data_IF_649809133259
#
_entry.id   IF_649809133259
#
_cell.length_a   1.000
_cell.length_b   1.000
_cell.length_c   1.000
_cell.angle_alpha   90.00
_cell.angle_beta   90.00
_cell.angle_gamma   90.00
#
_symmetry.space_group_name_H-M   'P 1'
#
loop_
_entity.id
_entity.type
_entity.pdbx_description
1 polymer ?
#
# COMPACT_ATOMS: atom_id res chain seq x y z
N UNK A 1 1.40 -9.41 -12.12
CA UNK A 1 1.51 -9.41 -10.77
C UNK A 1 2.74 -10.15 -9.88
N UNK A 2 3.47 -9.73 -9.10
CA UNK A 2 4.30 -11.06 -8.52
C UNK A 2 3.64 -10.79 -7.59
N UNK A 3 3.36 -12.30 -7.07
CA UNK A 3 2.51 -12.44 -5.50
C UNK A 3 4.08 -12.31 -4.52
N UNK A 4 4.93 -12.57 -4.64
CA UNK A 4 6.50 -12.35 -4.24
C UNK A 4 6.40 -10.80 -3.29
N UNK A 5 5.72 -9.57 -4.57
CA UNK A 5 5.96 -8.61 -3.96
C UNK A 5 5.72 -7.87 -2.44
N UNK A 6 4.87 -8.34 -1.53
CA UNK A 6 4.07 -7.83 -0.36
C UNK A 6 5.03 -9.03 0.75
N UNK A 7 5.27 -10.93 0.48
CA UNK A 7 6.40 -10.51 1.27
C UNK A 7 7.76 -10.36 1.22
N UNK A 8 8.11 -9.95 0.44
CA UNK A 8 9.49 -9.61 0.57
C UNK A 8 9.43 -8.07 0.68
N UNK A 9 8.56 -7.33 0.66
CA UNK A 9 8.41 -6.01 1.21
C UNK A 9 8.17 -6.02 3.16
N UNK A 10 7.64 -7.21 3.23
CA UNK A 10 6.97 -7.09 4.58
C UNK A 10 8.44 -7.45 4.85
N UNK A 11 9.20 -8.64 4.93
CA UNK A 11 10.72 -8.79 5.42
C UNK A 11 11.70 -7.83 5.58
N UNK A 12 11.44 -6.85 4.56
CA UNK A 12 12.29 -5.47 4.32
C UNK A 12 11.79 -5.01 5.73
N UNK A 13 10.44 -4.41 5.57
CA UNK A 13 9.86 -3.35 6.76
C UNK A 13 10.35 -4.09 7.94
N UNK A 14 10.11 -5.20 8.40
CA UNK A 14 10.54 -5.95 9.40
C UNK A 14 11.63 -5.43 10.30
N UNK A 15 12.54 -5.35 9.34
CA UNK A 15 14.29 -4.96 9.61
C UNK A 15 14.40 -3.44 9.65
N UNK A 16 13.08 -2.52 10.06
CA UNK A 16 13.57 -1.32 9.93
C UNK A 16 14.65 -0.52 9.12
N UNK A 17 15.39 -0.98 7.85
CA UNK A 17 16.39 -0.20 7.35
C UNK A 17 15.27 0.40 6.11
N UNK A 18 15.54 1.74 6.20
CA UNK A 18 15.21 1.93 5.17
C UNK A 18 15.81 1.66 3.53
N UNK A 19 17.30 1.62 3.56
CA UNK A 19 17.98 0.52 2.48
C UNK A 19 17.83 -0.71 2.36
N UNK A 20 16.83 -1.59 3.15
CA UNK A 20 16.91 -2.79 2.93
C UNK A 20 15.48 -2.72 1.67
N UNK A 21 14.45 -2.00 2.64
CA UNK A 21 13.06 -1.60 1.42
C UNK A 21 13.45 -1.11 0.32
N UNK A 22 14.62 -0.43 0.19
CA UNK A 22 15.21 0.58 -1.18
C UNK A 22 15.16 -0.38 -2.10
N UNK A 23 16.20 -1.63 -1.62
CA UNK A 23 16.65 -2.92 -2.12
C UNK A 23 15.81 -3.54 -2.68
N UNK A 24 14.44 -4.16 -1.53
CA UNK A 24 13.51 -5.04 -2.22
C UNK A 24 12.88 -4.76 -3.01
N UNK A 25 12.47 -2.94 -2.73
CA UNK A 25 11.38 -2.51 -4.18
C UNK A 25 12.32 -2.56 -5.48
N UNK A 26 13.88 -2.16 -5.32
CA UNK A 26 14.91 -2.56 -6.98
C UNK A 26 14.60 -3.80 -7.48
N UNK A 27 14.92 -4.69 -6.55
CA UNK A 27 15.11 -6.36 -6.74
C UNK A 27 13.40 -6.26 -6.88
N UNK A 28 12.38 -6.13 -6.87
CA UNK A 28 11.13 -6.77 -7.04
C UNK A 28 10.64 -5.74 -8.86
N UNK A 29 10.94 -4.57 -9.62
CA UNK A 29 10.60 -4.10 -9.95
C UNK A 29 11.66 -4.74 -11.16
N UNK A 30 13.11 -5.33 -11.27
CA UNK A 30 13.96 -5.85 -12.32
C UNK A 30 13.03 -6.91 -12.63
N UNK A 31 12.67 -7.85 -11.03
CA UNK A 31 12.02 -9.42 -11.66
C UNK A 31 10.70 -8.72 -12.34
N UNK A 32 10.16 -8.01 -12.23
CA UNK A 32 8.69 -7.84 -12.76
C UNK A 32 9.27 -7.53 -14.41
N UNK A 33 10.08 -6.32 -14.95
CA UNK A 33 10.83 -6.24 -16.09
C UNK A 33 11.00 -7.32 -17.04
N UNK A 34 11.99 -8.45 -15.65
CA UNK A 34 12.50 -9.55 -16.65
C UNK A 34 10.95 -10.43 -17.01
N UNK A 35 10.16 -10.65 -16.07
CA UNK A 35 9.37 -11.97 -16.35
C UNK A 35 8.13 -11.43 -17.20
N UNK A 36 8.25 -10.28 -17.22
CA UNK A 36 6.97 -9.61 -18.25
C UNK A 36 7.62 -8.84 -19.59
N UNK A 37 7.24 -9.32 -20.85
CA UNK A 37 7.47 -8.67 -22.32
C UNK A 37 5.88 -8.18 -22.33
N UNK A 38 5.68 -7.34 -21.72
CA UNK A 38 4.62 -6.32 -22.13
C UNK A 38 4.75 -5.75 -23.62
N UNK A 39 3.76 -5.60 -24.21
CA UNK A 39 3.26 -5.39 -25.83
C UNK A 39 3.54 -3.98 -26.21
N UNK A 40 4.06 -4.23 -27.26
CA UNK A 40 4.99 -2.42 -27.33
C UNK A 40 3.84 -1.31 -27.00
N UNK A 41 3.78 -0.38 -26.63
CA UNK A 41 2.76 0.84 -26.43
C UNK A 41 1.98 0.60 -25.08
N UNK A 42 2.47 -0.57 -24.21
CA UNK A 42 1.30 -0.92 -23.14
C UNK A 42 2.59 -1.27 -21.93
N UNK A 43 3.72 -0.64 -22.27
CA UNK A 43 4.87 -0.88 -20.62
C UNK A 43 4.63 0.43 -19.69
N UNK A 44 3.47 -0.30 -18.63
CA UNK A 44 4.25 0.27 -17.50
C UNK A 44 5.27 1.27 -17.35
N UNK A 45 4.79 2.59 -16.99
CA UNK A 45 5.76 3.55 -15.88
C UNK A 45 5.95 3.55 -15.18
N UNK A 46 7.54 3.28 -14.67
CA UNK A 46 8.04 3.43 -13.18
C UNK A 46 7.00 3.17 -12.43
N UNK A 47 6.48 4.62 -11.96
CA UNK A 47 5.34 5.10 -11.18
C UNK A 47 4.28 4.08 -10.88
N UNK A 48 3.58 3.59 -12.37
CA UNK A 48 2.56 2.34 -12.08
C UNK A 48 3.00 0.92 -11.17
N UNK A 49 4.23 0.72 -12.07
CA UNK A 49 4.88 -0.30 -11.23
C UNK A 49 5.44 -0.67 -9.77
N UNK A 50 5.75 0.82 -9.19
CA UNK A 50 6.02 0.98 -7.71
C UNK A 50 4.70 0.94 -7.20
N UNK A 51 3.67 1.68 -7.69
CA UNK A 51 2.23 1.80 -7.09
C UNK A 51 1.44 0.47 -6.89
N UNK A 52 1.67 -0.64 -7.58
CA UNK A 52 1.48 -1.75 -7.99
C UNK A 52 2.21 -2.82 -6.88
N UNK A 53 3.36 -2.33 -6.90
CA UNK A 53 4.18 -3.33 -6.20
C UNK A 53 3.73 -2.65 -4.29
N UNK A 54 3.93 -1.35 -4.70
CA UNK A 54 3.82 -1.35 -2.90
C UNK A 54 2.09 -1.14 -2.28
N UNK A 55 1.23 -1.45 -3.09
CA UNK A 55 0.12 -2.11 -2.52
C UNK A 55 -0.38 -3.56 -2.95
N UNK A 56 0.44 -4.64 -3.19
CA UNK A 56 0.49 -5.73 -2.94
C UNK A 56 0.03 -6.06 -2.24
N UNK A 57 -0.78 -7.16 -2.32
CA UNK A 57 -1.59 -7.32 -1.11
C UNK A 57 -1.48 -9.29 -0.67
N UNK A 58 -1.27 -9.21 1.00
CA UNK A 58 -1.67 -10.59 1.15
C UNK A 58 -2.61 -11.47 0.86
N UNK A 59 -2.64 -12.95 0.99
CA UNK A 59 -3.38 -13.46 1.75
C UNK A 59 -4.69 -13.04 2.38
N UNK A 60 -4.19 -12.64 3.07
CA UNK A 60 -5.39 -11.95 4.55
C UNK A 60 -5.72 -10.00 3.68
N UNK A 61 -5.69 -10.07 2.83
CA UNK A 61 -5.73 -8.86 2.41
C UNK A 61 -5.22 -7.50 2.85
N UNK A 62 -3.51 -7.99 3.08
CA UNK A 62 -3.17 -6.48 4.11
C UNK A 62 -1.86 -6.19 2.93
N UNK A 63 -1.60 -4.54 3.10
CA UNK A 63 -0.72 -4.25 2.14
C UNK A 63 0.56 -3.81 3.17
N UNK A 64 1.77 -3.92 2.49
CA UNK A 64 3.16 -3.18 3.14
C UNK A 64 2.89 -2.31 4.28
N UNK A 65 1.89 -0.96 3.43
CA UNK A 65 1.48 -0.15 4.32
C UNK A 65 0.89 -0.49 5.71
N UNK A 66 0.03 -1.45 5.62
CA UNK A 66 -0.87 -1.91 6.53
C UNK A 66 0.24 -2.79 8.15
N UNK A 67 1.25 -3.35 7.53
CA UNK A 67 2.12 -3.71 8.34
C UNK A 67 3.21 -3.23 8.61
N UNK A 68 3.19 -1.54 8.21
CA UNK A 68 4.73 -1.32 8.74
C UNK A 68 3.72 -0.40 9.91
N UNK A 69 2.33 0.45 9.63
CA UNK A 69 1.76 1.00 10.53
C UNK A 69 1.13 -0.23 12.11
N UNK A 70 1.33 -1.32 11.65
CA UNK A 70 0.89 -2.23 13.01
C UNK A 70 2.27 -2.13 13.67
N UNK A 71 3.45 -2.32 12.76
CA UNK A 71 4.85 -2.32 13.54
C UNK A 71 4.91 -1.25 14.38
N UNK A 72 5.10 0.20 14.04
CA UNK A 72 5.16 1.85 14.35
C UNK A 72 4.46 1.71 15.64
N UNK A 73 2.95 1.33 15.58
CA UNK A 73 1.66 1.73 16.87
C UNK A 73 2.43 0.19 17.95
N UNK A 74 2.71 -0.91 17.51
CA UNK A 74 3.46 -1.43 18.38
C UNK A 74 4.92 -1.10 19.25
N UNK A 75 5.56 -0.49 18.36
CA UNK A 75 6.37 0.29 18.95
C UNK A 75 6.69 2.10 19.81
N UNK A 76 5.53 2.24 19.30
CA UNK A 76 4.91 3.44 20.13
C UNK A 76 4.43 3.05 21.31
N UNK A 77 3.54 1.90 21.52
CA UNK A 77 3.27 1.48 22.77
C UNK A 77 3.92 1.17 23.88
N UNK A 78 5.22 0.73 23.18
CA UNK A 78 6.42 0.62 23.83
C UNK A 78 7.70 1.44 24.16
N UNK A 79 7.16 2.51 23.80
CA UNK A 79 8.12 3.53 24.11
C UNK A 79 9.62 3.82 23.31
N UNK A 80 9.38 3.10 22.32
CA UNK A 80 10.65 2.71 21.10
C UNK A 80 10.70 3.70 20.11
N UNK A 81 10.90 5.30 20.81
CA UNK A 81 11.18 6.61 19.90
C UNK A 81 12.12 6.24 18.58
N UNK A 82 13.14 5.56 18.67
CA UNK A 82 14.14 5.57 17.79
C UNK A 82 13.81 4.68 16.56
N UNK A 83 12.41 3.38 17.28
CA UNK A 83 12.05 2.46 16.40
C UNK A 83 10.62 3.57 15.04
N UNK A 84 10.39 4.14 15.90
CA UNK A 84 9.33 5.08 15.65
C UNK A 84 10.06 5.99 14.35
N UNK A 85 10.68 6.74 15.09
CA UNK A 85 11.67 7.14 13.66
C UNK A 85 11.78 6.65 12.50
N UNK A 86 12.67 5.58 12.43
CA UNK A 86 12.97 4.71 11.44
C UNK A 86 11.76 4.44 10.37
N UNK A 87 10.71 4.08 11.38
CA UNK A 87 9.84 3.30 10.74
C UNK A 87 9.08 4.55 9.90
N UNK A 88 9.09 5.99 10.38
CA UNK A 88 8.42 6.87 9.94
C UNK A 88 9.16 7.40 8.35
N UNK A 89 10.54 7.18 8.32
CA UNK A 89 10.98 7.44 7.41
C UNK A 89 10.38 6.35 6.38
N UNK A 90 10.25 5.31 6.79
CA UNK A 90 10.19 3.94 5.48
C UNK A 90 8.67 4.53 5.02
N UNK A 91 7.64 5.17 5.86
CA UNK A 91 6.62 5.41 5.70
C UNK A 91 6.14 6.73 4.82
N UNK A 92 7.05 7.38 5.05
CA UNK A 92 7.70 8.51 3.73
C UNK A 92 7.64 7.80 2.64
N UNK A 93 9.02 7.45 2.29
CA UNK A 93 9.41 6.88 1.67
C UNK A 93 8.69 5.90 0.34
N UNK A 94 7.53 5.33 1.06
CA UNK A 94 6.51 4.39 0.38
C UNK A 94 5.49 4.87 0.05
N UNK A 95 4.84 5.87 0.27
CA UNK A 95 4.13 6.88 0.14
C UNK A 95 4.96 7.98 -1.36
N UNK A 96 5.88 7.76 -1.17
CA UNK A 96 6.52 8.62 -2.55
C UNK A 96 6.92 7.86 -3.52
N UNK A 97 6.61 6.60 -3.07
CA UNK A 97 6.60 5.14 -4.26
C UNK A 97 5.60 5.05 -4.73
N UNK A 98 4.47 5.29 -4.03
CA UNK A 98 2.76 4.96 -4.62
C UNK A 98 2.13 4.18 -3.62
N UNK A 99 2.91 4.01 -2.25
CA UNK A 99 1.53 3.48 -1.41
C UNK A 99 0.96 4.38 -1.31
N UNK A 100 -0.66 3.68 -1.11
CA UNK A 100 -1.75 4.30 -0.70
C UNK A 100 -2.26 3.73 0.71
N UNK A 101 -1.96 5.01 1.67
CA UNK A 101 -2.48 4.96 3.20
C UNK A 101 -4.23 4.53 3.29
N UNK A 102 -4.57 5.16 2.11
CA UNK A 102 -6.45 5.08 1.91
C UNK A 102 -6.79 3.42 1.94
N UNK A 103 -6.19 2.77 1.39
CA UNK A 103 -6.76 1.56 1.00
C UNK A 103 -6.83 0.73 2.15
N UNK A 104 -8.71 0.06 2.08
CA UNK A 104 -9.18 -0.63 3.11
C UNK A 104 -7.93 -1.97 3.12
N UNK A 105 -8.27 -2.24 4.81
CA UNK A 105 -7.25 -3.60 4.83
C UNK A 105 -8.16 -4.64 5.44
N UNK A 106 -7.68 -5.83 5.58
CA UNK A 106 -8.70 -7.05 5.60
C UNK A 106 -10.15 -6.99 5.24
N UNK A 107 -10.45 -7.18 4.05
CA UNK A 107 -11.73 -6.75 3.44
C UNK A 107 -11.82 -8.63 3.38
N UNK A 108 -13.34 -9.06 3.91
CA UNK A 108 -13.86 -10.30 3.83
C UNK A 108 -13.98 -10.69 2.31
N UNK A 109 -14.07 -11.55 1.76
CA UNK A 109 -13.98 -12.26 0.60
C UNK A 109 -15.90 -12.51 0.57
N UNK A 110 -16.16 -12.06 0.10
CA UNK A 110 -18.05 -12.40 0.00
C UNK A 110 -18.42 -13.00 -1.26
N UNK A 111 -18.65 -14.03 -1.01
CA UNK A 111 -19.08 -14.89 -2.36
C UNK A 111 -20.21 -13.98 -2.97
N UNK A 112 -20.34 -14.21 -4.23
CA UNK A 112 -21.46 -13.49 -4.65
C UNK A 112 -22.11 -14.89 -5.84
N UNK A 113 -21.03 -15.76 -5.67
CA UNK A 113 -22.42 -16.72 -7.07
C UNK A 113 -20.81 -17.74 -7.25
N UNK A 114 -21.41 -18.10 -8.44
CA UNK A 114 -20.78 -19.02 -10.01
C UNK A 114 -20.76 -18.00 -11.04
N UNK A 115 -19.96 -18.22 -11.65
CA UNK A 115 -19.44 -17.48 -13.20
C UNK A 115 -18.83 -19.17 -13.93
N UNK A 116 -19.38 -19.65 -14.96
CA UNK A 116 -18.18 -20.73 -15.46
C UNK A 116 -17.77 -22.02 -14.70
N UNK A 117 -18.50 -21.88 -13.54
CA UNK A 117 -17.92 -23.31 -12.21
C UNK A 117 -17.50 -22.87 -11.58
N UNK A 118 -16.91 -21.54 -11.36
CA UNK A 118 -15.59 -20.70 -10.58
C UNK A 118 -16.60 -19.75 -9.50
N UNK A 119 -16.35 -19.77 -8.18
CA UNK A 119 -16.84 -18.64 -7.31
C UNK A 119 -16.51 -17.79 -8.21
N UNK A 120 -17.33 -16.62 -8.11
CA UNK A 120 -17.48 -15.03 -8.06
C UNK A 120 -17.59 -14.78 -6.78
N UNK A 121 -16.33 -14.35 -5.89
CA UNK A 121 -16.07 -13.24 -4.89
C UNK A 121 -15.60 -11.72 -5.33
N UNK A 122 -16.76 -10.79 -4.57
CA UNK A 122 -16.71 -9.86 -4.35
C UNK A 122 -15.88 -9.20 -2.69
N UNK A 123 -14.98 -8.04 -2.66
CA UNK A 123 -14.22 -8.01 -1.55
C UNK A 123 -15.53 -6.99 -0.91
N UNK A 124 -15.58 -7.70 0.31
CA UNK A 124 -16.93 -6.73 1.84
C UNK A 124 -15.66 -5.06 1.59
N UNK A 125 -16.65 -4.57 2.50
CA UNK A 125 -16.24 -3.75 3.11
C UNK A 125 -14.81 -3.81 4.28
N UNK A 126 -13.83 -3.52 4.19
CA UNK A 126 -12.35 -3.28 5.31
C UNK A 126 -12.41 -2.47 6.09
N UNK A 127 -11.15 -2.27 6.61
CA UNK A 127 -10.72 -1.53 7.59
C UNK A 127 -10.02 -0.06 7.23
N UNK A 128 -10.21 0.93 7.35
CA UNK A 128 -9.04 1.84 6.99
C UNK A 128 -7.99 2.14 8.04
N UNK A 129 -6.82 2.69 7.66
CA UNK A 129 -5.76 2.54 9.05
C UNK A 129 -6.16 3.57 9.71
N UNK A 130 -7.12 4.65 10.08
CA UNK A 130 -7.48 4.89 11.05
C UNK A 130 -8.39 4.16 12.13
N UNK A 131 -9.38 3.63 11.28
CA UNK A 131 -10.08 2.98 12.18
C UNK A 131 -9.65 1.80 12.89
N UNK A 132 -8.11 1.26 12.77
CA UNK A 132 -8.01 -0.07 13.02
C UNK A 132 -7.04 0.38 14.32
N UNK A 133 -5.93 1.35 13.83
CA UNK A 133 -5.20 1.91 14.94
C UNK A 133 -5.18 3.16 15.75
N UNK A 134 -6.42 4.56 15.21
CA UNK A 134 -6.22 5.43 15.91
C UNK A 134 -5.63 6.53 14.93
N UNK A 135 -5.76 7.09 14.88
CA UNK A 135 -4.83 8.48 14.35
C UNK A 135 -3.24 8.81 15.29
N UNK A 136 -3.19 8.50 16.30
CA UNK A 136 -1.98 8.92 17.38
C UNK A 136 -1.12 7.63 17.01
N UNK A 137 -1.37 6.53 16.58
CA UNK A 137 -0.73 5.54 16.12
C UNK A 137 -0.12 5.39 14.75
N UNK A 138 -0.38 6.51 13.75
CA UNK A 138 -0.39 6.41 12.72
C UNK A 138 1.23 7.14 12.44
N UNK A 139 1.93 6.55 11.40
CA UNK A 139 3.24 7.46 10.88
C UNK A 139 2.61 8.91 10.34
N UNK A 140 3.85 10.29 10.84
CA UNK A 140 3.18 11.39 10.79
C UNK A 140 2.82 11.33 9.41
N UNK A 141 3.84 11.13 8.01
CA UNK A 141 2.88 10.98 6.44
C UNK A 141 1.72 10.74 6.56
N UNK A 142 1.30 9.83 6.78
CA UNK A 142 -0.46 9.12 6.59
C UNK A 142 -0.80 10.02 7.49
N UNK A 143 -0.62 10.44 8.44
CA UNK A 143 -1.55 11.24 9.13
C UNK A 143 -1.79 12.64 8.69
N UNK A 144 -0.44 13.09 8.27
CA UNK A 144 -0.77 14.47 7.18
C UNK A 144 -2.02 14.01 5.82
N UNK A 145 -1.51 13.04 5.15
CA UNK A 145 -2.64 12.74 4.15
C UNK A 145 -3.57 12.55 4.33
N UNK A 146 -3.84 12.30 5.73
CA UNK A 146 -5.41 11.83 5.88
C UNK A 146 -6.04 13.01 6.20
N UNK A 147 -5.51 13.87 7.42
CA UNK A 147 -5.90 15.10 7.43
C UNK A 147 -6.21 16.17 6.42
N UNK A 148 -5.52 15.86 5.54
CA UNK A 148 -5.59 16.93 4.20
C UNK A 148 -6.74 16.17 3.24
N UNK A 149 -7.00 14.73 3.99
CA UNK A 149 -8.25 14.28 3.00
C UNK A 149 -9.47 14.79 4.15
N UNK A 150 -9.67 14.74 4.84
CA UNK A 150 -11.01 14.88 5.99
C UNK A 150 -11.36 16.27 5.99
N UNK A 151 -10.47 17.75 6.05
CA UNK A 151 -10.98 19.16 5.13
C UNK A 151 -11.61 19.31 4.30
N UNK A 152 -11.73 18.24 3.26
CA UNK A 152 -12.66 19.05 2.01
C UNK A 152 -13.41 18.02 2.10
N UNK A 153 -14.45 18.75 1.03
CA UNK A 153 -15.62 18.16 0.97
C UNK A 153 -15.87 16.04 0.26
N UNK A 154 -16.50 15.25 0.61
CA UNK A 154 -16.84 13.90 -0.51
C UNK A 154 -15.54 13.23 -0.75
N UNK A 155 -15.62 12.27 0.28
CA UNK A 155 -14.19 11.03 0.36
C UNK A 155 -13.91 10.46 -1.04
N UNK A 156 -14.71 9.78 -1.74
CA UNK A 156 -14.53 8.68 -2.81
C UNK A 156 -13.31 9.52 -4.06
N UNK A 157 -14.16 10.38 -4.66
CA UNK A 157 -13.80 11.45 -5.91
C UNK A 157 -12.75 11.77 -5.63
N UNK A 158 -12.35 12.49 -4.49
CA UNK A 158 -10.93 13.05 -4.16
C UNK A 158 -9.66 12.58 -4.03
N UNK A 159 -9.83 11.35 -3.00
CA UNK A 159 -9.12 9.59 -3.13
C UNK A 159 -8.52 10.07 -4.72
N UNK A 160 -9.64 9.48 -5.37
CA UNK A 160 -9.36 9.27 -6.84
C UNK A 160 -8.36 10.35 -7.26
N UNK A 161 -9.10 11.47 -7.30
CA UNK A 161 -8.04 12.87 -8.02
C UNK A 161 -7.00 12.82 -7.55
N UNK A 162 -6.49 12.70 -6.16
CA UNK A 162 -5.22 12.57 -5.31
C UNK A 162 -4.34 11.36 -5.94
N UNK A 163 -4.75 10.26 -6.47
CA UNK A 163 -4.45 9.57 -7.05
C UNK A 163 -3.75 9.31 -8.15
N UNK A 164 -4.70 10.44 -8.87
CA UNK A 164 -4.49 10.39 -10.49
C UNK A 164 -3.15 11.63 -10.39
N UNK A 165 -3.93 12.67 -9.88
CA UNK A 165 -2.83 13.67 -9.37
C UNK A 165 -1.12 13.89 -8.84
N UNK A 166 -0.92 12.14 -8.21
CA UNK A 166 0.32 12.23 -7.52
C UNK A 166 0.74 11.31 -8.48
N UNK A 167 0.18 9.88 -8.95
CA UNK A 167 0.77 8.98 -9.05
C UNK A 167 0.14 8.66 -10.68
N UNK A 168 -0.16 9.66 -11.36
CA UNK A 168 -0.34 9.45 -12.93
C UNK A 168 -1.25 8.49 -13.31
N UNK A 169 -1.81 8.03 -12.11
CA UNK A 169 -2.67 6.67 -12.86
C UNK A 169 -3.69 7.36 -13.57
N UNK A 170 -3.41 6.59 -15.48
CA UNK A 170 -4.47 6.59 -16.15
C UNK A 170 -5.93 7.12 -15.79
N UNK A 171 -6.75 7.95 -16.34
CA UNK A 171 -8.30 7.74 -16.28
C UNK A 171 -9.01 6.85 -16.72
N UNK A 172 -9.16 5.68 -16.23
CA UNK A 172 -9.96 4.56 -16.90
C UNK A 172 -11.12 5.16 -17.62
N UNK A 173 -11.24 5.19 -18.59
CA UNK A 173 -12.24 5.32 -19.85
C UNK A 173 -13.71 4.65 -19.03
#
# INVERSE_FOLDING_TARGET
MNRAAYPRLVEAIQTQSLICVQDALAELRALEEAQHTYPLGLNPSTNELNWELTNARSDDDLTPMATLVHLYAMKQTKGDLASCERLNAIATWLVEQGADPFQEQARTIIRKGWDNGLPVCNRGRGKTLVEVFGQSNLPQVVRKMIAAVNDSEGDEARILRYHIDRYGLANLP
#
